data_IF_122808877888
#
_entry.id   IF_122808877888
#
_cell.length_a   1.000
_cell.length_b   1.000
_cell.length_c   1.000
_cell.angle_alpha   90.00
_cell.angle_beta   90.00
_cell.angle_gamma   90.00
#
_symmetry.space_group_name_H-M   'P 1'
#
loop_
_entity.id
_entity.type
_entity.pdbx_description
1 polymer ?
#
# COMPACT_ATOMS: atom_id res chain seq x y z
N UNK A 1 60.79 -4.57 20.52
CA UNK A 1 59.06 -4.45 19.62
C UNK A 1 58.18 -5.28 20.28
N UNK A 2 57.42 -4.37 20.63
CA UNK A 2 55.87 -5.12 20.68
C UNK A 2 54.52 -4.44 20.26
N UNK A 3 54.06 -4.76 19.19
CA UNK A 3 53.31 -4.20 18.92
C UNK A 3 51.54 -4.24 19.41
N UNK A 4 51.05 -3.60 19.67
CA UNK A 4 49.61 -3.68 20.71
C UNK A 4 49.09 -2.74 19.82
N UNK A 5 48.28 -3.97 18.84
CA UNK A 5 47.16 -3.52 18.07
C UNK A 5 46.01 -2.82 19.26
N UNK A 6 45.69 -1.98 18.57
CA UNK A 6 44.25 -1.01 19.29
C UNK A 6 42.74 -1.99 19.29
N UNK A 7 42.30 -2.17 20.37
CA UNK A 7 40.99 -3.33 20.06
C UNK A 7 39.43 -1.89 19.19
N UNK A 8 39.29 -2.57 18.25
CA UNK A 8 38.36 -2.33 16.84
C UNK A 8 37.37 -1.84 18.32
N UNK A 9 37.15 -0.31 18.36
CA UNK A 9 35.66 0.08 19.26
C UNK A 9 34.47 -0.14 18.31
N UNK A 10 33.67 -1.44 18.06
CA UNK A 10 32.49 -1.18 17.35
C UNK A 10 31.57 -0.71 18.24
N UNK A 11 31.00 0.50 17.28
CA UNK A 11 30.31 1.30 17.91
C UNK A 11 28.60 0.69 18.16
N UNK A 12 27.38 1.26 18.86
CA UNK A 12 26.26 0.38 19.05
C UNK A 12 25.92 0.30 17.75
N UNK A 13 25.36 -1.20 17.62
CA UNK A 13 24.86 -1.95 16.45
C UNK A 13 23.29 -0.95 16.49
N UNK A 14 22.85 -0.45 15.46
CA UNK A 14 21.20 0.32 15.36
C UNK A 14 20.40 -0.95 15.91
N UNK A 15 19.90 -0.55 16.46
CA UNK A 15 18.71 -1.59 17.46
C UNK A 15 17.95 -2.24 16.28
N UNK A 16 18.20 -3.12 16.19
CA UNK A 16 17.13 -4.30 15.52
C UNK A 16 16.01 -4.11 15.20
N UNK A 17 15.54 -3.85 16.22
CA UNK A 17 14.12 -3.73 16.75
C UNK A 17 13.20 -2.03 16.59
N UNK A 18 14.18 -1.20 15.67
CA UNK A 18 14.01 0.25 15.32
C UNK A 18 13.14 -0.03 14.45
N UNK A 19 12.90 -1.10 13.01
CA UNK A 19 12.29 -1.13 12.12
C UNK A 19 11.16 -2.56 12.52
N UNK A 20 10.85 -2.90 13.62
CA UNK A 20 9.86 -3.84 13.81
C UNK A 20 8.44 -2.93 14.44
N UNK A 21 9.22 -1.38 14.69
CA UNK A 21 7.87 -0.72 15.40
C UNK A 21 7.20 0.30 14.30
N UNK A 22 5.46 0.05 14.89
CA UNK A 22 4.59 1.02 13.97
C UNK A 22 5.12 2.33 14.32
N UNK A 23 5.31 3.18 13.16
CA UNK A 23 5.07 4.61 13.48
C UNK A 23 3.54 5.03 12.99
N UNK A 24 3.07 4.71 14.43
CA UNK A 24 1.59 5.56 14.06
C UNK A 24 1.66 6.81 13.65
N UNK A 25 2.38 7.70 13.59
CA UNK A 25 1.88 9.06 13.17
C UNK A 25 1.95 9.27 11.57
N UNK A 26 2.75 8.00 10.88
CA UNK A 26 2.79 7.90 9.41
C UNK A 26 1.96 6.94 9.39
N UNK A 27 1.39 6.13 9.81
CA UNK A 27 0.27 4.92 9.92
C UNK A 27 -1.38 5.94 9.54
N UNK A 28 -1.43 7.12 10.75
CA UNK A 28 -2.43 7.93 10.28
C UNK A 28 -2.54 8.77 9.53
N UNK A 29 -1.17 9.18 8.83
CA UNK A 29 -0.98 10.12 8.21
C UNK A 29 -1.66 9.65 6.92
N UNK A 30 -0.88 8.24 6.41
CA UNK A 30 -1.17 7.30 4.89
C UNK A 30 -2.71 7.53 5.20
N UNK A 31 -3.32 6.49 6.05
CA UNK A 31 -4.57 6.36 6.36
C UNK A 31 -6.05 7.44 5.99
N UNK A 32 -5.31 8.94 6.44
CA UNK A 32 -5.99 9.87 6.48
C UNK A 32 -5.85 10.18 4.87
N UNK A 33 -4.84 10.06 4.18
CA UNK A 33 -4.68 10.44 2.81
C UNK A 33 -5.46 9.66 1.68
N UNK A 34 -5.46 8.46 1.89
CA UNK A 34 -6.08 7.11 1.63
C UNK A 34 -7.43 7.67 1.37
N UNK A 35 -8.35 7.71 2.76
CA UNK A 35 -9.54 8.21 3.30
C UNK A 35 -9.77 9.26 2.40
N UNK A 36 -9.09 10.18 2.11
CA UNK A 36 -9.49 11.69 0.77
C UNK A 36 -9.13 11.16 -0.19
N UNK A 37 -8.85 9.77 -0.83
CA UNK A 37 -9.31 9.32 -2.48
C UNK A 37 -7.27 9.39 -3.08
N UNK A 38 -6.42 9.92 -1.93
CA UNK A 38 -5.16 9.78 -2.36
C UNK A 38 -4.78 8.28 -2.56
N UNK A 39 -4.62 7.47 -3.57
CA UNK A 39 -4.20 6.36 -3.94
C UNK A 39 -2.65 6.20 -4.00
N UNK A 40 -1.92 7.32 -4.24
CA UNK A 40 -0.73 7.41 -4.57
C UNK A 40 -0.03 7.38 -3.16
N UNK A 41 -0.20 7.28 -2.08
CA UNK A 41 0.32 7.24 -1.06
C UNK A 41 0.86 5.42 -0.66
N UNK A 42 1.99 5.45 -0.04
CA UNK A 42 2.34 4.10 0.55
C UNK A 42 2.66 4.33 1.92
N UNK A 43 2.66 2.77 2.63
CA UNK A 43 3.11 2.78 3.76
C UNK A 43 4.73 2.38 3.41
N UNK A 44 5.99 2.48 4.37
CA UNK A 44 7.34 1.64 4.03
C UNK A 44 7.92 0.44 4.24
N UNK A 45 8.29 0.22 2.98
CA UNK A 45 8.31 -1.42 2.93
C UNK A 45 9.93 -1.75 3.64
N UNK A 46 10.54 -0.98 4.21
CA UNK A 46 11.57 -1.39 4.93
C UNK A 46 11.10 -1.51 6.54
N UNK A 47 10.07 -1.35 6.74
CA UNK A 47 9.28 -2.08 8.19
C UNK A 47 9.15 -3.38 8.23
N UNK A 48 9.46 -3.90 9.52
CA UNK A 48 9.71 -5.33 9.52
C UNK A 48 8.65 -6.02 10.65
N UNK A 49 8.47 -7.22 10.54
CA UNK A 49 7.89 -7.79 11.75
C UNK A 49 6.40 -7.60 11.70
N UNK A 50 5.26 -6.96 12.39
CA UNK A 50 3.84 -7.18 12.09
C UNK A 50 3.49 -5.55 11.68
N UNK A 51 4.59 -5.18 11.80
CA UNK A 51 4.68 -3.17 10.76
C UNK A 51 4.60 -3.86 9.74
N UNK A 52 5.19 -4.20 9.18
CA UNK A 52 5.92 -4.97 7.91
C UNK A 52 4.55 -5.78 7.21
N UNK A 53 4.22 -6.39 7.58
CA UNK A 53 2.84 -6.90 7.87
C UNK A 53 1.59 -6.07 7.24
N UNK A 54 1.54 -5.56 8.20
CA UNK A 54 0.35 -4.64 8.07
C UNK A 54 0.70 -3.58 6.75
N UNK A 55 2.04 -2.89 6.40
CA UNK A 55 2.27 -2.33 5.32
C UNK A 55 1.85 -2.75 4.17
N UNK A 56 2.59 -4.33 4.30
CA UNK A 56 2.30 -5.23 2.89
C UNK A 56 0.39 -5.00 2.58
N UNK A 57 -0.17 -5.82 3.83
CA UNK A 57 -1.55 -5.82 3.40
C UNK A 57 -2.15 -4.43 2.87
N UNK A 58 -2.03 -3.19 3.73
CA UNK A 58 -2.59 -1.91 3.44
C UNK A 58 -2.26 -1.01 1.63
N UNK A 59 -0.64 -1.43 1.25
CA UNK A 59 -0.20 -1.15 -0.14
C UNK A 59 -1.01 -1.81 -0.84
N UNK A 60 -0.91 -3.58 -0.67
CA UNK A 60 -2.40 -4.01 -1.62
C UNK A 60 -3.77 -3.38 -1.55
N UNK A 61 -4.13 -3.51 -0.59
CA UNK A 61 -5.37 -2.65 -0.22
C UNK A 61 -5.76 -1.18 -1.44
N UNK A 62 -4.49 -0.16 -0.85
CA UNK A 62 -4.42 1.00 -2.19
C UNK A 62 -4.50 0.57 -3.55
N UNK A 63 -3.05 -0.62 -3.70
CA UNK A 63 -3.06 -1.20 -5.38
C UNK A 63 -4.40 -1.49 -5.81
N UNK A 64 -5.38 -2.19 -5.06
CA UNK A 64 -6.71 -2.39 -5.43
C UNK A 64 -7.85 -1.29 -6.14
N UNK A 65 -7.97 -0.38 -5.11
CA UNK A 65 -8.31 0.57 -4.76
C UNK A 65 -7.77 1.72 -6.14
N UNK A 66 -6.70 1.59 -6.53
CA UNK A 66 -6.21 2.51 -7.76
C UNK A 66 -6.70 2.15 -8.73
N UNK A 67 -6.59 0.34 -9.03
CA UNK A 67 -7.05 -0.55 -10.15
C UNK A 67 -8.70 0.03 -10.58
N UNK A 68 -9.63 -0.18 -9.39
CA UNK A 68 -10.71 0.12 -9.17
C UNK A 68 -11.19 1.73 -9.97
N UNK A 69 -10.63 2.03 -9.13
CA UNK A 69 -10.94 3.97 -9.62
C UNK A 69 -10.73 4.57 -10.98
N UNK A 70 -9.66 3.50 -11.77
CA UNK A 70 -9.36 3.58 -12.89
C UNK A 70 -9.94 3.34 -13.86
N UNK A 71 -10.62 2.11 -13.33
CA UNK A 71 -12.09 1.50 -14.33
C UNK A 71 -13.42 2.36 -14.06
N UNK A 72 -13.33 2.90 -12.88
CA UNK A 72 -14.87 3.36 -13.22
C UNK A 72 -14.49 5.46 -13.85
N UNK A 73 -12.92 5.34 -14.30
CA UNK A 73 -13.00 6.47 -15.11
C UNK A 73 -13.14 6.11 -16.24
N UNK A 74 -12.31 4.85 -16.06
CA UNK A 74 -12.62 4.29 -18.18
C UNK A 74 -14.44 4.40 -18.76
N UNK A 75 -14.77 3.72 -17.38
CA UNK A 75 -16.85 3.65 -17.97
C UNK A 75 -17.41 4.44 -17.78
N UNK A 76 -16.96 5.90 -17.28
CA UNK A 76 -17.74 7.01 -17.16
C UNK A 76 -17.66 7.90 -18.44
N UNK A 77 -15.95 7.57 -19.28
CA UNK A 77 -15.98 7.69 -20.01
C UNK A 77 -16.52 7.26 -21.19
N UNK A 78 -16.75 6.02 -21.47
CA UNK A 78 -17.40 5.26 -22.09
C UNK A 78 -19.41 5.23 -21.89
N UNK A 79 -19.60 5.52 -21.27
CA UNK A 79 -20.84 5.77 -20.70
C UNK A 79 -21.37 7.16 -21.09
N UNK A 80 -20.49 8.51 -21.29
CA UNK A 80 -20.60 9.49 -21.70
C UNK A 80 -20.86 9.26 -23.17
N UNK A 81 -20.03 8.77 -23.87
CA UNK A 81 -19.96 8.82 -25.23
C UNK A 81 -21.08 8.08 -26.48
N UNK A 82 -21.22 6.49 -25.52
CA UNK A 82 -22.73 5.81 -26.26
C UNK A 82 -24.23 5.39 -25.62
N UNK A 83 -23.78 6.62 -24.49
CA UNK A 83 -25.80 7.05 -24.50
C UNK A 83 -26.33 5.60 -23.67
N UNK A 84 -26.03 4.61 -23.58
CA UNK A 84 -26.52 3.17 -23.59
C UNK A 84 -25.78 2.36 -22.66
N UNK A 85 -25.87 1.85 -21.75
CA UNK A 85 -25.76 0.82 -20.88
C UNK A 85 -25.81 -0.22 -21.78
N UNK A 86 -24.95 -1.14 -22.49
CA UNK A 86 -25.71 -2.34 -22.96
C UNK A 86 -24.40 -3.27 -23.40
N UNK A 87 -23.93 -3.59 -21.83
CA UNK A 87 -23.05 -4.89 -22.45
C UNK A 87 -21.96 -5.04 -20.72
N UNK A 88 -22.43 -6.57 -20.19
CA UNK A 88 -21.52 -6.87 -19.19
C UNK A 88 -20.44 -6.84 -19.64
N UNK A 89 -19.22 -5.53 -19.84
CA UNK A 89 -17.92 -5.64 -19.36
C UNK A 89 -17.14 -6.72 -18.27
N UNK A 90 -17.11 -7.76 -18.81
CA UNK A 90 -16.07 -8.75 -18.18
C UNK A 90 -15.48 -8.13 -17.29
N UNK A 91 -16.13 -7.87 -16.07
CA UNK A 91 -15.58 -7.76 -14.14
C UNK A 91 -14.67 -8.96 -14.04
N UNK A 92 -14.14 -9.77 -14.85
CA UNK A 92 -13.05 -10.78 -14.73
C UNK A 92 -11.42 -10.21 -14.14
N UNK A 93 -11.89 -10.33 -12.71
CA UNK A 93 -10.50 -9.91 -12.38
C UNK A 93 -10.93 -9.16 -10.45
N UNK A 94 -12.19 -8.73 -10.67
CA UNK A 94 -12.48 -8.46 -8.88
C UNK A 94 -12.98 -9.57 -8.08
N UNK A 95 -12.53 -9.89 -6.68
CA UNK A 95 -12.84 -10.68 -5.90
C UNK A 95 -13.66 -10.66 -4.58
N UNK A 96 -14.20 -10.79 -4.08
CA UNK A 96 -14.87 -10.46 -2.98
C UNK A 96 -16.29 -10.10 -3.22
N UNK A 97 -16.36 -9.30 -1.64
CA UNK A 97 -18.32 -8.23 -2.08
C UNK A 97 -18.37 -7.04 -3.38
N UNK A 98 -17.15 -7.40 -3.73
CA UNK A 98 -17.14 -5.84 -4.79
C UNK A 98 -17.52 -6.79 -6.49
N UNK A 99 -17.34 -8.20 -6.23
CA UNK A 99 -18.36 -8.73 -7.22
C UNK A 99 -19.32 -8.84 -7.29
N UNK A 100 -19.86 -9.15 -5.98
CA UNK A 100 -21.21 -9.19 -5.55
C UNK A 100 -22.44 -7.93 -5.81
N UNK A 101 -21.85 -6.93 -5.53
CA UNK A 101 -22.79 -5.51 -5.78
C UNK A 101 -22.13 -4.81 -7.64
N UNK A 102 -21.81 -5.64 -8.19
CA UNK A 102 -21.90 -5.43 -9.69
C UNK A 102 -22.74 -6.60 -10.70
N UNK A 103 -23.25 -7.49 -10.01
CA UNK A 103 -23.90 -8.19 -10.50
C UNK A 103 -25.45 -8.11 -10.91
#
# INVERSE_FOLDING_TARGET
MMTGAAPLVVGPRPADGALDRLDDKTLLSVLTAFKKGNFAVRLPVEWTGIAGRIADAFNDVIELNEKMARELERLSKVVGKEGKITHRASLGGFSGAWAASLG
#
